data_IF_599671047999
#
_entry.id   IF_599671047999
#
_cell.length_a   1.000
_cell.length_b   1.000
_cell.length_c   1.000
_cell.angle_alpha   90.00
_cell.angle_beta   90.00
_cell.angle_gamma   90.00
#
_symmetry.space_group_name_H-M   'P 1'
#
loop_
_entity.id
_entity.type
_entity.pdbx_description
1 polymer ?
#
# COMPACT_ATOMS: atom_id res chain seq x y z
N UNK A 1 -5.73 10.03 -35.76
CA UNK A 1 -4.99 11.21 -35.34
C UNK A 1 -5.38 11.42 -34.25
N UNK A 2 -6.25 10.86 -33.23
CA UNK A 2 -6.21 11.44 -31.92
C UNK A 2 -5.96 10.44 -30.72
N UNK A 3 -5.31 9.51 -31.48
CA UNK A 3 -4.39 8.33 -30.66
C UNK A 3 -3.46 9.37 -30.38
N UNK A 4 -2.68 10.00 -31.18
CA UNK A 4 -1.10 10.86 -31.13
C UNK A 4 -1.32 12.09 -30.02
N UNK A 5 -2.22 12.55 -30.17
CA UNK A 5 -2.43 13.70 -29.34
C UNK A 5 -2.34 12.99 -27.15
N UNK A 6 -3.00 11.93 -27.36
CA UNK A 6 -3.12 11.77 -25.93
C UNK A 6 -1.91 11.25 -25.48
N UNK A 7 -0.84 10.44 -26.67
CA UNK A 7 0.30 9.95 -25.93
C UNK A 7 1.42 10.85 -26.24
N UNK A 8 1.11 11.96 -26.40
CA UNK A 8 2.45 13.08 -26.72
C UNK A 8 1.22 14.05 -25.20
N UNK A 9 0.72 14.26 -24.99
CA UNK A 9 0.17 14.95 -23.52
C UNK A 9 0.89 14.33 -22.13
N UNK A 10 0.93 12.62 -22.29
CA UNK A 10 0.93 11.82 -21.04
C UNK A 10 2.83 11.75 -21.63
N UNK A 11 3.46 11.72 -22.44
CA UNK A 11 5.03 11.84 -22.79
C UNK A 11 5.22 13.58 -22.34
N UNK A 12 4.72 14.50 -22.28
CA UNK A 12 5.10 15.51 -21.55
C UNK A 12 4.82 15.92 -20.14
N UNK A 13 3.66 15.11 -19.49
CA UNK A 13 3.70 14.93 -18.34
C UNK A 13 4.84 13.87 -17.50
N UNK A 14 5.18 12.86 -18.41
CA UNK A 14 6.22 12.08 -18.19
C UNK A 14 7.75 12.66 -18.29
N UNK A 15 8.02 13.82 -19.20
CA UNK A 15 9.28 14.08 -19.07
C UNK A 15 9.16 15.49 -18.44
N UNK A 16 8.22 16.05 -17.96
CA UNK A 16 8.42 16.92 -17.22
C UNK A 16 8.56 16.37 -15.32
N UNK A 17 7.85 15.25 -15.57
CA UNK A 17 8.46 14.51 -14.23
C UNK A 17 9.64 13.63 -13.92
N UNK A 18 10.40 13.36 -15.09
CA UNK A 18 11.34 12.95 -15.31
C UNK A 18 12.93 14.13 -14.94
N UNK A 19 12.03 15.19 -15.76
CA UNK A 19 12.99 16.21 -15.11
C UNK A 19 12.98 17.12 -14.31
N UNK A 20 12.06 16.70 -13.66
CA UNK A 20 11.90 17.37 -11.96
C UNK A 20 12.37 16.35 -11.05
N UNK A 21 12.52 14.95 -11.19
CA UNK A 21 13.24 14.04 -11.04
C UNK A 21 15.01 13.92 -10.86
N UNK A 22 15.26 14.44 -11.84
CA UNK A 22 16.71 14.92 -12.23
C UNK A 22 16.82 15.85 -11.75
N UNK A 23 16.03 16.99 -12.00
CA UNK A 23 16.72 18.14 -11.12
C UNK A 23 16.65 17.98 -10.06
N UNK A 24 16.10 17.31 -8.62
CA UNK A 24 15.99 16.97 -7.76
C UNK A 24 16.82 16.25 -6.94
N UNK A 25 17.06 15.37 -7.91
CA UNK A 25 18.45 14.29 -7.64
C UNK A 25 19.62 14.63 -8.03
N UNK A 26 20.13 16.04 -8.91
CA UNK A 26 20.99 16.63 -8.84
C UNK A 26 21.17 17.82 -7.62
N UNK A 27 20.30 18.21 -7.39
CA UNK A 27 20.54 19.43 -6.24
C UNK A 27 20.47 18.52 -4.92
N UNK A 28 20.13 17.34 -4.60
CA UNK A 28 20.29 16.18 -3.50
C UNK A 28 22.00 16.00 -3.76
N UNK A 29 22.74 15.62 -4.45
CA UNK A 29 23.93 15.18 -4.95
C UNK A 29 25.08 16.54 -4.48
N UNK A 30 24.47 17.68 -4.85
CA UNK A 30 25.14 18.64 -4.43
C UNK A 30 25.31 19.44 -3.08
N UNK A 31 23.94 19.18 -2.69
CA UNK A 31 23.68 19.49 -1.09
C UNK A 31 24.29 18.09 0.05
N UNK A 32 24.31 17.26 -0.62
CA UNK A 32 25.35 15.88 0.15
C UNK A 32 26.41 16.59 0.13
N UNK A 33 27.15 16.99 -1.17
CA UNK A 33 28.57 17.18 -0.92
C UNK A 33 28.74 18.62 -0.17
N UNK A 34 27.98 19.40 0.15
CA UNK A 34 28.14 20.78 0.79
C UNK A 34 27.81 20.85 2.20
N UNK A 35 26.71 19.95 2.43
CA UNK A 35 26.47 19.25 3.80
C UNK A 35 28.12 18.46 4.73
N UNK A 36 28.29 17.73 3.68
CA UNK A 36 29.01 17.08 4.42
C UNK A 36 30.59 17.62 4.86
N UNK A 37 30.54 19.14 3.77
CA UNK A 37 31.66 19.83 4.05
C UNK A 37 31.48 21.13 5.41
N UNK A 38 30.41 21.13 6.02
CA UNK A 38 29.59 21.71 6.81
C UNK A 38 29.26 21.43 8.01
N UNK A 39 29.11 20.27 8.36
CA UNK A 39 28.46 19.53 9.35
C UNK A 39 29.24 19.24 10.69
N UNK A 40 30.52 19.69 10.87
CA UNK A 40 31.37 19.74 12.06
C UNK A 40 31.25 20.42 13.26
N UNK A 41 30.82 21.48 13.35
CA UNK A 41 30.20 22.57 14.42
C UNK A 41 29.12 22.77 14.84
N UNK A 42 27.84 22.45 14.29
CA UNK A 42 26.92 22.36 14.78
C UNK A 42 25.64 21.26 15.72
N UNK A 43 26.47 20.57 16.49
CA UNK A 43 25.68 19.41 16.91
C UNK A 43 24.74 19.72 18.48
N UNK A 44 25.09 21.11 18.66
CA UNK A 44 24.19 21.62 19.81
C UNK A 44 23.59 23.03 20.10
N UNK A 45 22.03 22.99 19.23
CA UNK A 45 21.61 23.80 19.55
C UNK A 45 20.07 23.39 18.84
N UNK A 46 19.33 22.77 20.31
CA UNK A 46 18.03 22.12 19.89
C UNK A 46 16.77 22.93 19.89
N UNK A 47 16.09 23.73 19.17
CA UNK A 47 14.55 24.51 18.99
C UNK A 47 14.13 24.38 17.96
N UNK A 48 14.97 24.28 17.08
CA UNK A 48 14.43 25.19 15.02
C UNK A 48 14.28 23.91 14.45
N UNK A 49 15.05 22.53 14.50
CA UNK A 49 14.62 21.80 13.61
C UNK A 49 13.15 21.15 13.44
N UNK A 50 12.13 21.08 14.51
CA UNK A 50 10.56 21.00 14.10
C UNK A 50 9.99 22.19 13.47
N UNK A 51 9.86 23.31 13.37
CA UNK A 51 9.82 24.34 12.66
C UNK A 51 10.26 23.97 10.83
N UNK A 52 11.46 23.68 10.81
CA UNK A 52 11.77 23.78 9.55
C UNK A 52 11.32 22.59 8.64
N UNK A 53 11.31 20.74 9.32
CA UNK A 53 10.33 20.00 8.97
C UNK A 53 9.02 20.06 8.68
N UNK A 54 8.28 21.29 9.47
CA UNK A 54 7.01 21.54 9.38
C UNK A 54 6.87 22.16 7.81
N UNK A 55 7.85 23.03 7.76
CA UNK A 55 7.36 24.36 6.64
C UNK A 55 8.19 23.41 5.67
N UNK A 56 8.79 22.63 5.49
CA UNK A 56 9.02 21.31 4.29
C UNK A 56 7.97 20.89 3.45
N UNK A 57 7.44 19.88 4.72
CA UNK A 57 6.42 19.09 4.74
C UNK A 57 5.17 20.29 3.73
N UNK A 58 4.92 21.49 4.53
CA UNK A 58 4.12 22.22 3.70
C UNK A 58 4.35 22.89 2.70
N UNK A 59 5.92 22.97 2.56
CA UNK A 59 5.68 23.31 0.49
C UNK A 59 6.07 22.29 -0.32
N UNK A 60 5.78 21.06 -0.10
CA UNK A 60 5.76 19.96 -0.72
C UNK A 60 4.26 19.78 -0.77
N UNK A 61 3.24 19.35 0.28
CA UNK A 61 1.85 19.42 0.08
C UNK A 61 1.75 20.90 -0.98
N UNK A 62 2.56 21.76 -1.16
CA UNK A 62 2.23 23.33 -1.23
C UNK A 62 1.78 23.10 -3.33
N UNK A 63 3.49 22.17 -3.78
CA UNK A 63 3.67 21.97 -4.79
C UNK A 63 2.58 21.15 -5.72
N UNK A 64 2.79 19.57 -4.74
CA UNK A 64 2.23 18.75 -5.79
C UNK A 64 0.57 19.24 -5.35
N UNK A 65 -0.21 19.79 -4.92
CA UNK A 65 -1.77 20.49 -5.12
C UNK A 65 -1.56 21.45 -6.31
N UNK A 66 -0.89 22.23 -6.84
CA UNK A 66 -0.58 23.08 -7.74
C UNK A 66 -0.33 21.99 -9.23
N UNK A 67 0.77 21.08 -8.82
CA UNK A 67 0.54 20.29 -10.13
C UNK A 67 -0.66 19.20 -10.65
N UNK A 68 -1.04 18.95 -9.54
CA UNK A 68 -2.18 18.27 -9.54
C UNK A 68 -3.64 18.67 -9.88
N UNK A 69 -3.60 19.98 -9.40
CA UNK A 69 -4.28 21.36 -10.66
C UNK A 69 -3.89 21.37 -11.93
N UNK A 70 -2.98 22.04 -12.21
CA UNK A 70 -2.57 22.09 -13.15
C UNK A 70 -2.59 20.74 -14.09
N UNK A 71 -2.22 19.35 -13.55
CA UNK A 71 -2.47 18.16 -14.65
C UNK A 71 -4.18 18.42 -14.79
N UNK A 72 -4.55 17.69 -14.07
CA UNK A 72 -6.01 18.21 -14.00
C UNK A 72 -6.76 18.95 -14.80
N UNK A 73 -6.01 20.22 -15.31
CA UNK A 73 -6.44 21.16 -16.58
C UNK A 73 -5.70 20.66 -17.67
N UNK A 74 -4.77 20.25 -17.99
CA UNK A 74 -4.33 19.70 -19.48
C UNK A 74 -5.51 18.65 -19.52
N UNK A 75 -5.71 17.49 -18.65
CA UNK A 75 -6.66 16.47 -18.83
C UNK A 75 -7.92 17.54 -19.37
N UNK A 76 -8.47 18.22 -18.88
CA UNK A 76 -9.71 18.92 -19.90
C UNK A 76 -9.49 18.88 -21.13
N UNK A 77 -8.17 19.63 -21.69
CA UNK A 77 -7.99 19.97 -22.93
C UNK A 77 -8.38 18.68 -24.06
N UNK A 78 -7.88 17.55 -23.72
CA UNK A 78 -7.73 16.08 -24.45
C UNK A 78 -8.88 15.73 -24.21
N UNK A 79 -9.68 15.89 -23.12
CA UNK A 79 -11.12 14.82 -22.99
C UNK A 79 -12.25 15.37 -23.97
N UNK A 80 -12.91 14.06 -24.79
CA UNK A 80 -13.71 14.38 -25.82
C UNK A 80 -14.66 13.34 -25.30
N UNK A 81 -15.94 13.71 -25.37
CA UNK A 81 -16.95 12.81 -25.11
C UNK A 81 -18.03 13.04 -23.72
N UNK A 82 -18.57 12.35 -23.74
CA UNK A 82 -19.29 11.88 -22.61
C UNK A 82 -18.57 10.76 -21.48
N UNK A 83 -18.68 10.52 -20.36
CA UNK A 83 -17.92 9.52 -19.45
C UNK A 83 -19.67 8.96 -18.69
N UNK A 84 -19.82 8.13 -18.34
CA UNK A 84 -20.69 7.40 -17.77
C UNK A 84 -20.15 6.60 -16.63
N UNK A 85 -20.74 6.76 -15.61
CA UNK A 85 -20.36 6.35 -13.94
C UNK A 85 -21.17 5.37 -13.42
N UNK A 86 -21.17 3.83 -13.35
CA UNK A 86 -21.98 3.31 -12.31
C UNK A 86 -21.48 4.07 -10.98
N UNK A 87 -22.63 3.89 -10.27
CA UNK A 87 -22.27 4.80 -8.84
C UNK A 87 -22.97 3.37 -7.91
N UNK A 88 -23.89 2.66 -9.08
CA UNK A 88 -24.55 1.61 -7.77
C UNK A 88 -24.13 0.03 -7.50
N UNK A 89 -24.82 -0.51 -7.33
CA UNK A 89 -24.52 -1.90 -7.00
C UNK A 89 -25.98 -2.31 -6.58
N UNK A 90 -26.14 -3.80 -7.51
CA UNK A 90 -27.51 -4.51 -7.34
C UNK A 90 -28.17 -4.45 -5.81
N UNK A 91 -27.53 -4.28 -4.86
CA UNK A 91 -28.15 -4.56 -3.63
C UNK A 91 -28.24 -3.38 -2.82
N UNK A 92 -28.23 -1.99 -3.55
CA UNK A 92 -28.52 -1.12 -2.99
C UNK A 92 -29.65 -0.63 -2.81
N UNK A 93 -30.37 0.08 -1.03
CA UNK A 93 -31.18 1.26 -1.07
C UNK A 93 -32.16 1.91 -1.91
N UNK A 94 -31.52 2.29 -2.39
CA UNK A 94 -31.48 3.99 -3.64
C UNK A 94 -30.78 3.18 -5.21
N UNK A 95 -30.89 3.11 -6.02
CA UNK A 95 -30.46 3.30 -7.34
C UNK A 95 -30.29 4.69 -8.06
N UNK A 96 -28.82 4.85 -7.69
CA UNK A 96 -28.65 6.10 -8.11
C UNK A 96 -28.34 5.70 -9.32
N UNK A 97 -28.50 6.43 -10.44
CA UNK A 97 -28.97 5.88 -12.28
C UNK A 97 -27.15 6.15 -12.84
N UNK A 98 -27.23 5.73 -13.58
CA UNK A 98 -25.45 5.57 -14.26
C UNK A 98 -25.85 7.44 -14.98
N UNK A 99 -25.29 8.32 -14.12
CA UNK A 99 -25.42 9.86 -15.28
C UNK A 99 -24.33 9.91 -16.23
N UNK A 100 -24.36 10.45 -17.10
CA UNK A 100 -23.62 10.56 -18.39
C UNK A 100 -23.66 11.64 -18.23
N UNK A 101 -22.27 11.85 -17.58
CA UNK A 101 -21.49 12.97 -17.54
C UNK A 101 -20.79 13.73 -18.11
N UNK A 102 -20.57 14.87 -18.90
CA UNK A 102 -19.49 15.41 -19.94
C UNK A 102 -18.41 15.40 -19.01
N UNK A 103 -17.42 14.57 -19.71
CA UNK A 103 -15.76 14.37 -19.15
C UNK A 103 -15.29 15.35 -18.76
N UNK A 104 -15.09 16.34 -19.71
CA UNK A 104 -14.63 17.98 -19.88
C UNK A 104 -15.45 18.80 -18.10
N UNK A 105 -16.75 18.31 -18.26
CA UNK A 105 -17.28 19.53 -17.11
C UNK A 105 -16.47 18.60 -15.66
N UNK A 106 -16.95 17.32 -15.28
CA UNK A 106 -16.49 16.61 -14.62
C UNK A 106 -15.01 16.94 -13.81
N UNK A 107 -13.65 17.04 -14.93
CA UNK A 107 -12.25 17.33 -14.99
C UNK A 107 -12.31 18.69 -14.36
N UNK A 108 -13.30 19.71 -15.20
CA UNK A 108 -12.88 21.15 -14.86
C UNK A 108 -13.56 21.61 -13.61
N UNK A 109 -14.52 20.74 -12.77
CA UNK A 109 -15.40 20.90 -11.47
C UNK A 109 -14.25 20.12 -10.63
N UNK A 110 -13.46 19.10 -10.78
CA UNK A 110 -13.01 18.97 -10.24
C UNK A 110 -11.68 19.43 -9.81
N UNK A 111 -10.89 19.76 -11.02
CA UNK A 111 -9.79 20.24 -11.02
C UNK A 111 -9.92 21.98 -10.62
N UNK A 112 -11.28 22.70 -10.71
CA UNK A 112 -11.55 23.61 -9.50
C UNK A 112 -11.77 23.33 -8.06
N UNK A 113 -12.24 22.09 -7.62
CA UNK A 113 -12.09 21.97 -6.08
C UNK A 113 -10.63 21.73 -5.61
N UNK A 114 -9.56 21.11 -6.14
CA UNK A 114 -8.30 20.72 -5.99
C UNK A 114 -7.72 22.16 -6.48
N UNK A 115 -7.98 23.10 -6.76
CA UNK A 115 -7.38 24.31 -6.91
C UNK A 115 -7.61 25.46 -5.60
N UNK A 116 -9.10 25.31 -5.45
CA UNK A 116 -9.14 26.16 -4.31
C UNK A 116 -9.19 25.47 -2.97
N UNK A 117 -8.61 24.12 -2.77
CA UNK A 117 -8.31 23.50 -1.78
C UNK A 117 -6.72 23.75 -1.90
N UNK A 118 -5.83 23.79 -2.62
CA UNK A 118 -4.68 23.91 -2.73
C UNK A 118 -4.21 25.33 -2.42
N UNK A 119 -5.42 26.79 -2.59
CA UNK A 119 -5.32 27.43 -2.57
C UNK A 119 -5.52 27.93 -0.61
N UNK A 120 -6.35 27.19 -0.29
CA UNK A 120 -6.57 26.86 1.64
C UNK A 120 -5.43 26.51 1.96
N UNK A 121 -4.72 25.33 1.09
CA UNK A 121 -3.77 24.55 2.11
C UNK A 121 -2.59 25.63 2.08
N UNK A 122 -2.38 26.84 0.87
CA UNK A 122 -1.17 27.48 0.66
C UNK A 122 -1.67 28.92 1.58
N UNK A 123 -2.62 29.31 1.79
CA UNK A 123 -3.20 30.43 2.61
C UNK A 123 -2.62 29.57 4.14
N UNK A 124 -2.46 28.65 4.78
CA UNK A 124 -2.50 28.18 5.72
C UNK A 124 -1.10 27.99 6.53
N UNK A 125 -0.15 27.65 4.73
CA UNK A 125 1.27 27.04 4.71
C UNK A 125 1.98 28.63 5.03
N UNK A 126 1.22 29.54 4.41
CA UNK A 126 1.67 31.13 4.58
C UNK A 126 2.01 31.87 6.05
N UNK A 127 0.46 31.12 6.22
CA UNK A 127 0.46 31.31 7.59
C UNK A 127 1.22 30.60 9.04
N UNK A 128 1.84 29.71 8.67
CA UNK A 128 2.72 28.86 9.49
C UNK A 128 1.60 28.19 10.21
N UNK A 129 0.51 27.70 9.34
CA UNK A 129 -0.62 27.03 10.34
C UNK A 129 -0.95 25.71 9.67
N UNK A 130 -0.75 24.53 10.24
CA UNK A 130 -0.87 23.09 10.03
C UNK A 130 -2.44 23.13 8.82
N UNK A 131 -2.32 23.20 7.86
CA UNK A 131 -2.95 22.01 6.77
C UNK A 131 -3.97 21.20 7.06
N UNK A 132 -5.06 20.96 7.03
CA UNK A 132 -6.24 20.95 7.21
C UNK A 132 -6.14 19.26 6.70
N UNK A 133 -6.34 18.96 6.99
CA UNK A 133 -6.47 17.11 6.66
C UNK A 133 -7.46 17.20 5.52
N UNK A 134 -8.37 17.36 5.86
CA UNK A 134 -9.59 17.51 4.49
C UNK A 134 -9.11 18.15 3.39
N UNK A 135 -8.14 19.12 3.28
CA UNK A 135 -7.62 19.75 2.07
C UNK A 135 -7.06 19.13 1.54
N UNK A 136 -6.07 17.91 1.56
CA UNK A 136 -5.47 17.03 1.62
C UNK A 136 -6.23 15.95 1.08
N UNK A 137 -7.29 15.62 1.62
CA UNK A 137 -8.27 14.28 1.07
C UNK A 137 -8.92 14.66 -0.04
N UNK A 138 -9.73 15.63 -0.37
CA UNK A 138 -10.16 16.43 -1.32
C UNK A 138 -9.30 16.80 -2.72
N UNK A 139 -8.05 17.09 -2.48
CA UNK A 139 -6.77 17.24 -3.48
C UNK A 139 -6.88 15.80 -4.19
N UNK A 140 -6.53 14.56 -3.82
CA UNK A 140 -6.04 13.07 -3.83
C UNK A 140 -7.81 13.08 -4.32
N UNK A 141 -9.09 13.02 -3.59
CA UNK A 141 -10.22 12.46 -4.50
C UNK A 141 -10.46 13.56 -5.38
N UNK A 142 -10.19 14.62 -6.22
CA UNK A 142 -10.32 14.91 -7.17
C UNK A 142 -9.80 14.86 -8.19
N UNK A 143 -8.40 14.89 -7.88
CA UNK A 143 -7.13 14.52 -9.10
C UNK A 143 -7.66 13.05 -9.45
N UNK A 144 -7.86 12.06 -8.54
CA UNK A 144 -8.34 10.62 -8.80
C UNK A 144 -9.97 10.88 -9.75
N UNK A 145 -11.23 11.51 -9.83
CA UNK A 145 -12.31 11.69 -9.96
C UNK A 145 -11.77 12.52 -11.91
N UNK A 146 -10.76 13.42 -11.59
CA UNK A 146 -10.29 13.85 -13.14
C UNK A 146 -10.11 12.57 -13.24
N UNK A 147 -9.10 11.96 -13.40
CA UNK A 147 -8.21 10.72 -13.98
C UNK A 147 -8.76 9.94 -14.45
N UNK A 148 -10.16 9.22 -14.05
CA UNK A 148 -10.90 8.31 -14.45
C UNK A 148 -12.08 8.86 -15.24
N UNK A 149 -12.18 10.02 -15.54
CA UNK A 149 -13.02 10.94 -16.07
C UNK A 149 -12.43 11.23 -17.30
N UNK A 150 -11.17 11.54 -17.45
CA UNK A 150 -10.15 11.89 -18.68
C UNK A 150 -9.81 10.21 -19.27
N UNK A 151 -9.91 9.54 -18.30
CA UNK A 151 -9.30 7.62 -18.82
C UNK A 151 -10.75 6.47 -19.51
N UNK A 152 -11.74 7.43 -18.99
CA UNK A 152 -13.30 6.60 -19.56
C UNK A 152 -13.71 8.12 -20.82
N UNK A 153 -13.17 8.77 -20.85
CA UNK A 153 -13.84 9.93 -22.10
C UNK A 153 -13.38 9.60 -23.70
N UNK A 154 -14.63 9.11 -23.97
CA UNK A 154 -15.35 8.62 -25.41
C UNK A 154 -14.94 7.30 -25.63
N UNK A 155 -14.61 6.22 -24.23
CA UNK A 155 -14.96 4.94 -24.29
C UNK A 155 -16.12 4.53 -24.61
N UNK A 156 -16.39 3.48 -24.83
CA UNK A 156 -17.93 2.94 -25.42
C UNK A 156 -18.23 2.08 -23.69
N UNK A 157 -17.56 1.73 -22.44
CA UNK A 157 -17.98 1.55 -21.49
C UNK A 157 -18.16 2.77 -20.33
N UNK A 158 -18.85 1.89 -19.29
CA UNK A 158 -19.43 2.50 -18.19
C UNK A 158 -18.56 2.57 -16.93
N UNK A 159 -18.11 2.96 -16.71
CA UNK A 159 -17.01 3.15 -15.04
C UNK A 159 -17.58 2.17 -14.20
N UNK A 160 -17.43 1.47 -13.67
CA UNK A 160 -17.84 0.70 -12.44
C UNK A 160 -17.22 1.37 -11.38
N UNK A 161 -17.59 2.25 -11.02
CA UNK A 161 -16.84 3.31 -9.76
C UNK A 161 -16.99 2.29 -8.39
N UNK A 162 -18.18 1.81 -8.49
CA UNK A 162 -18.27 0.56 -7.12
C UNK A 162 -17.28 -0.72 -7.03
N UNK A 163 -17.03 -1.50 -8.51
CA UNK A 163 -16.26 -2.19 -8.62
C UNK A 163 -14.71 -1.98 -8.69
N UNK A 164 -14.05 -0.54 -8.67
CA UNK A 164 -12.93 -0.16 -9.16
C UNK A 164 -12.45 -0.25 -7.72
N UNK A 165 -13.56 0.91 -6.81
CA UNK A 165 -13.41 0.91 -5.20
C UNK A 165 -13.11 -0.59 -4.23
N UNK A 166 -14.33 -1.10 -4.70
CA UNK A 166 -14.04 -2.74 -3.82
C UNK A 166 -13.06 -3.55 -4.48
N UNK A 167 -12.45 -3.36 -5.79
CA UNK A 167 -11.28 -4.11 -5.88
C UNK A 167 -10.19 -3.80 -5.65
N UNK A 168 -9.71 -2.39 -5.40
CA UNK A 168 -9.01 -1.79 -4.61
C UNK A 168 -8.93 -1.83 -3.21
N UNK A 169 -9.84 -2.20 -2.41
CA UNK A 169 -9.67 -2.35 -1.01
C UNK A 169 -9.21 -3.97 -0.96
N UNK A 170 -10.13 -5.22 -1.74
CA UNK A 170 -9.92 -6.46 -2.03
C UNK A 170 -7.80 -6.53 -2.48
N UNK A 171 -7.59 -5.68 -3.46
CA UNK A 171 -5.87 -6.07 -3.53
C UNK A 171 -5.35 -5.36 -2.66
N UNK A 172 -5.83 -4.79 -1.63
CA UNK A 172 -4.75 -3.74 -0.74
C UNK A 172 -4.89 -4.59 0.82
N UNK A 173 -5.46 -5.69 0.63
CA UNK A 173 -5.62 -6.76 1.79
C UNK A 173 -4.35 -7.13 2.16
N UNK A 174 -3.87 -7.90 1.36
CA UNK A 174 -2.50 -8.46 1.25
C UNK A 174 -1.13 -7.59 1.55
N UNK A 175 -1.35 -6.09 0.79
CA UNK A 175 -0.61 -5.25 1.36
C UNK A 175 -1.20 -4.56 2.62
N UNK A 176 -1.96 -4.62 3.05
CA UNK A 176 -2.28 -3.92 4.78
C UNK A 176 -1.38 -4.78 5.16
N UNK A 177 -1.66 -6.38 5.34
CA UNK A 177 -0.99 -7.27 6.15
C UNK A 177 0.28 -7.43 6.30
N UNK A 178 0.69 -7.39 4.86
CA UNK A 178 2.40 -7.40 4.96
C UNK A 178 2.75 -6.02 5.45
N UNK A 179 2.20 -5.19 5.09
CA UNK A 179 2.98 -3.77 5.74
C UNK A 179 2.55 -3.87 7.62
N UNK A 180 2.15 -4.14 7.84
CA UNK A 180 1.76 -4.52 9.58
C UNK A 180 2.49 -5.58 10.06
N UNK A 181 2.91 -6.46 9.24
CA UNK A 181 4.25 -7.39 9.30
C UNK A 181 5.13 -6.94 9.23
N UNK A 182 5.69 -6.09 9.03
CA UNK A 182 6.79 -5.36 8.51
C UNK A 182 6.74 -3.83 9.97
N UNK A 183 5.79 -3.35 9.89
CA UNK A 183 5.91 -2.53 11.06
C UNK A 183 5.96 -3.39 12.43
N UNK A 184 5.98 -4.24 12.72
CA UNK A 184 5.98 -5.59 14.01
C UNK A 184 7.26 -5.89 13.96
N UNK A 185 7.70 -5.96 12.83
CA UNK A 185 9.15 -6.23 12.84
C UNK A 185 10.47 -5.23 12.83
N UNK A 186 10.04 -4.26 12.40
CA UNK A 186 11.55 -3.78 12.32
C UNK A 186 11.55 -2.28 13.32
N UNK A 187 10.01 -2.51 14.11
CA UNK A 187 9.86 -1.41 15.16
C UNK A 187 10.01 -2.09 16.19
N UNK A 188 10.25 -3.09 16.31
CA UNK A 188 11.00 -4.38 17.10
C UNK A 188 12.80 -4.55 16.76
N UNK A 189 13.12 -3.99 16.36
CA UNK A 189 14.71 -3.86 15.34
C UNK A 189 15.18 -5.18 14.74
N UNK A 190 14.04 -5.63 13.60
CA UNK A 190 14.34 -6.68 13.02
C UNK A 190 14.03 -6.79 11.59
N UNK A 191 14.92 -6.10 11.01
CA UNK A 191 14.54 -6.11 9.07
C UNK A 191 13.69 -7.03 8.42
N UNK A 192 12.75 -7.43 8.25
CA UNK A 192 11.79 -8.25 7.77
C UNK A 192 11.47 -8.02 6.08
N UNK A 193 12.44 -8.48 5.20
CA UNK A 193 12.23 -8.64 3.88
C UNK A 193 11.38 -10.07 2.96
N UNK A 194 11.39 -10.72 4.17
CA UNK A 194 11.15 -12.06 3.90
C UNK A 194 9.14 -11.82 3.65
N UNK A 195 9.03 -10.82 3.57
CA UNK A 195 7.10 -10.53 3.46
C UNK A 195 6.77 -11.48 2.30
N UNK A 196 7.49 -11.20 1.53
CA UNK A 196 6.94 -11.81 0.01
C UNK A 196 7.03 -13.40 0.31
N UNK A 197 7.76 -14.31 0.65
CA UNK A 197 7.75 -15.82 1.07
C UNK A 197 7.08 -15.74 2.23
N UNK A 198 6.79 -15.11 3.61
CA UNK A 198 5.70 -15.33 4.14
C UNK A 198 4.10 -15.46 3.36
N UNK A 199 3.87 -14.59 2.46
CA UNK A 199 3.07 -14.21 1.89
C UNK A 199 2.52 -15.46 0.85
N UNK A 200 3.53 -15.77 0.08
CA UNK A 200 3.27 -16.49 -0.90
C UNK A 200 3.59 -18.14 -0.06
N UNK A 201 4.26 -18.43 1.05
CA UNK A 201 3.73 -19.73 1.83
C UNK A 201 2.68 -20.02 2.48
N UNK A 202 2.20 -18.54 2.70
CA UNK A 202 0.77 -18.32 3.51
C UNK A 202 -0.61 -18.71 2.37
N UNK A 203 -0.31 -17.85 1.15
CA UNK A 203 -1.16 -18.19 0.29
C UNK A 203 -1.23 -19.80 -0.54
N UNK A 204 0.03 -20.22 -0.25
CA UNK A 204 0.48 -21.79 -0.80
C UNK A 204 -0.57 -22.97 0.47
N UNK A 205 -0.16 -22.56 1.58
CA UNK A 205 -0.69 -23.57 2.87
C UNK A 205 -1.97 -23.41 2.84
N UNK A 206 -2.23 -22.14 2.70
CA UNK A 206 -3.85 -21.74 2.90
C UNK A 206 -4.78 -22.65 1.72
N UNK A 207 -4.22 -22.61 0.96
CA UNK A 207 -5.14 -23.66 -0.46
C UNK A 207 -5.11 -24.71 -0.45
N UNK A 208 -3.98 -25.51 -0.02
CA UNK A 208 -3.55 -26.66 0.02
C UNK A 208 -4.27 -27.48 1.05
N UNK A 209 -4.51 -27.05 2.73
CA UNK A 209 -5.17 -27.32 3.54
C UNK A 209 -6.71 -26.90 3.55
N UNK A 210 -6.87 -25.86 2.85
CA UNK A 210 -8.36 -25.57 2.35
C UNK A 210 -8.98 -26.88 1.60
N UNK A 211 -8.36 -26.97 0.87
CA UNK A 211 -8.89 -27.93 -0.53
C UNK A 211 -8.80 -29.61 0.11
N UNK A 212 -7.67 -29.89 1.35
CA UNK A 212 -7.87 -31.28 1.27
C UNK A 212 -8.75 -31.59 2.41
N UNK A 213 -9.56 -30.22 3.48
CA UNK A 213 -10.80 -30.20 4.52
C UNK A 213 -11.93 -30.16 3.87
N UNK A 214 -12.16 -29.49 2.36
CA UNK A 214 -12.83 -29.14 1.30
C UNK A 214 -13.92 -27.92 2.22
N UNK A 215 -12.97 -27.25 3.25
CA UNK A 215 -13.30 -25.85 3.62
C UNK A 215 -12.28 -24.81 4.35
N UNK A 216 -12.56 -23.72 3.29
CA UNK A 216 -12.27 -22.18 3.13
C UNK A 216 -11.61 -21.87 4.71
N UNK A 217 -12.28 -22.01 5.71
CA UNK A 217 -11.88 -21.46 7.16
C UNK A 217 -10.54 -22.20 7.82
N UNK A 218 -10.54 -23.45 7.65
CA UNK A 218 -9.43 -24.19 8.22
C UNK A 218 -7.78 -23.55 7.57
N UNK A 219 -8.19 -23.12 5.45
CA UNK A 219 -7.01 -22.61 5.24
C UNK A 219 -6.47 -21.53 5.72
N UNK A 220 -7.30 -20.47 5.99
CA UNK A 220 -6.98 -19.46 6.93
C UNK A 220 -6.18 -19.49 8.05
N UNK A 221 -6.94 -20.83 9.28
CA UNK A 221 -5.86 -20.93 10.12
C UNK A 221 -4.92 -21.75 9.93
N UNK A 222 -4.58 -22.11 8.90
CA UNK A 222 -3.21 -22.77 8.12
C UNK A 222 -2.46 -22.01 7.73
N UNK A 223 -2.55 -20.88 6.96
CA UNK A 223 -1.93 -20.00 6.31
C UNK A 223 -1.26 -19.49 7.36
N UNK A 224 -1.85 -18.83 8.53
CA UNK A 224 -0.41 -17.72 9.43
C UNK A 224 0.98 -18.83 9.79
N UNK A 225 0.46 -20.12 9.94
CA UNK A 225 1.38 -20.96 10.31
C UNK A 225 2.81 -21.27 9.28
N UNK A 226 2.42 -21.04 8.24
CA UNK A 226 3.12 -20.53 7.26
C UNK A 226 4.14 -19.58 7.24
N UNK A 227 3.57 -18.53 7.25
CA UNK A 227 4.28 -17.45 7.48
C UNK A 227 5.50 -17.33 8.99
N UNK A 228 4.50 -17.90 10.04
CA UNK A 228 5.49 -17.81 11.20
C UNK A 228 6.94 -18.71 10.89
N UNK A 229 6.66 -20.03 10.51
CA UNK A 229 7.69 -20.89 9.57
C UNK A 229 8.74 -20.06 9.31
N UNK A 230 8.55 -19.51 7.93
CA UNK A 230 9.33 -18.42 7.27
C UNK A 230 9.70 -17.30 8.42
N UNK A 231 9.49 -17.02 8.98
CA UNK A 231 9.65 -15.97 10.26
C UNK A 231 10.90 -16.52 11.15
N UNK A 232 10.53 -17.63 12.17
CA UNK A 232 11.37 -18.65 12.53
C UNK A 232 12.32 -18.96 11.64
N UNK A 233 12.84 -19.09 10.77
CA UNK A 233 13.87 -19.08 9.89
C UNK A 233 14.23 -17.84 9.87
N UNK A 234 14.00 -17.03 9.74
CA UNK A 234 14.55 -15.45 9.32
C UNK A 234 15.04 -15.09 10.83
N UNK A 235 14.27 -15.80 11.79
CA UNK A 235 15.24 -15.19 13.43
C UNK A 235 16.30 -16.44 13.61
N UNK A 236 16.27 -17.38 12.94
CA UNK A 236 17.10 -18.34 13.34
C UNK A 236 18.53 -17.82 12.96
N UNK A 237 18.67 -17.25 11.71
CA UNK A 237 19.75 -17.00 10.71
C UNK A 237 20.05 -15.33 10.85
N UNK A 238 19.26 -14.64 11.14
CA UNK A 238 19.57 -13.47 11.10
C UNK A 238 19.94 -12.72 12.52
N UNK A 239 18.78 -13.55 13.56
CA UNK A 239 19.08 -13.11 15.45
C UNK A 239 20.01 -13.65 15.92
N UNK A 240 19.57 -15.39 15.47
CA UNK A 240 20.56 -16.30 16.30
C UNK A 240 22.34 -16.54 15.92
N UNK A 241 22.01 -16.63 14.56
CA UNK A 241 23.32 -16.76 13.59
C UNK A 241 24.05 -15.11 13.45
N UNK A 242 22.98 -14.46 13.55
CA UNK A 242 23.76 -12.88 13.18
C UNK A 242 24.00 -12.45 11.46
N UNK A 243 23.34 -13.32 10.69
CA UNK A 243 23.95 -13.14 9.40
C UNK A 243 23.26 -11.72 8.75
N UNK A 244 23.18 -11.03 8.41
CA UNK A 244 22.81 -9.85 7.87
C UNK A 244 21.42 -10.22 7.41
N UNK A 245 20.41 -9.62 7.72
CA UNK A 245 19.04 -9.78 7.80
C UNK A 245 18.18 -9.42 6.57
N UNK A 246 18.58 -8.40 5.57
CA UNK A 246 18.61 -8.27 4.47
C UNK A 246 18.56 -9.79 3.53
N UNK A 247 19.88 -10.12 3.46
CA UNK A 247 20.37 -11.05 2.69
C UNK A 247 19.51 -12.46 3.04
N UNK A 248 19.60 -12.88 4.20
CA UNK A 248 18.70 -13.73 4.67
C UNK A 248 17.45 -13.55 4.14
N UNK A 249 16.82 -12.31 4.53
CA UNK A 249 15.16 -12.23 3.67
C UNK A 249 14.92 -12.42 2.57
N UNK A 250 15.81 -11.92 1.02
CA UNK A 250 15.95 -12.52 -0.07
C UNK A 250 16.17 -13.60 -0.39
N UNK A 251 16.86 -14.36 0.51
CA UNK A 251 17.09 -16.28 0.18
C UNK A 251 16.22 -16.70 0.46
N UNK A 252 15.37 -16.52 1.73
CA UNK A 252 13.88 -16.95 2.14
C UNK A 252 13.26 -16.61 1.07
N UNK A 253 12.70 -15.67 0.66
CA UNK A 253 11.75 -14.87 -0.42
C UNK A 253 12.20 -16.09 -1.91
N UNK A 254 13.39 -16.09 -2.31
CA UNK A 254 13.48 -17.22 -3.62
C UNK A 254 13.53 -18.96 -2.58
N UNK A 255 13.87 -19.21 -1.54
CA UNK A 255 13.61 -20.43 -1.02
C UNK A 255 11.95 -21.19 -1.15
N UNK A 256 11.04 -20.09 -0.84
CA UNK A 256 9.46 -20.05 -0.60
C UNK A 256 8.69 -20.21 -2.04
N UNK A 257 9.59 -19.59 -2.54
CA UNK A 257 9.25 -19.47 -4.07
C UNK A 257 9.86 -20.50 -4.69
N UNK A 258 10.63 -20.84 -4.99
CA UNK A 258 11.53 -22.21 -5.40
C UNK A 258 10.85 -23.88 -4.91
N UNK A 259 10.35 -23.92 -3.41
CA UNK A 259 9.96 -24.61 -2.54
C UNK A 259 8.28 -24.46 -3.19
N UNK A 260 7.41 -23.82 -3.20
CA UNK A 260 6.17 -23.86 -3.20
C UNK A 260 5.96 -24.20 -4.59
N UNK A 261 6.85 -23.83 -5.77
CA UNK A 261 6.98 -24.05 -7.30
C UNK A 261 7.13 -25.45 -7.70
N UNK A 262 8.28 -25.89 -6.44
CA UNK A 262 8.41 -27.12 -6.69
C UNK A 262 7.51 -28.54 -6.15
N UNK A 263 6.41 -28.11 -5.12
CA UNK A 263 5.68 -28.43 -4.67
C UNK A 263 4.14 -28.34 -5.56
N UNK A 264 4.04 -27.10 -6.05
CA UNK A 264 3.02 -27.14 -7.26
C UNK A 264 3.01 -28.10 -8.49
N UNK A 265 3.97 -28.29 -9.03
CA UNK A 265 4.46 -28.92 -10.18
C UNK A 265 4.59 -30.58 -10.03
N UNK A 266 5.03 -30.45 -8.53
CA UNK A 266 4.75 -32.15 -8.24
C UNK A 266 3.81 -32.76 -7.58
N UNK A 267 3.05 -31.97 -7.07
CA UNK A 267 1.52 -32.26 -6.37
C UNK A 267 0.75 -31.84 -6.83
N UNK A 268 0.55 -30.39 -6.71
CA UNK A 268 -0.89 -30.05 -7.53
C UNK A 268 -0.86 -29.86 -9.03
N UNK A 269 -0.47 -29.93 -9.72
CA UNK A 269 -0.98 -30.21 -11.04
C UNK A 269 -1.08 -31.29 -11.12
N UNK A 270 -0.55 -32.50 -10.52
CA UNK A 270 -1.16 -33.88 -10.61
C UNK A 270 -2.26 -34.49 -10.14
N UNK A 271 -2.88 -33.25 -8.97
CA UNK A 271 -3.73 -34.02 -7.96
C UNK A 271 -4.93 -31.89 -7.95
N UNK A 272 -5.45 -32.52 -9.03
CA UNK A 272 -6.69 -31.14 -8.79
C UNK A 272 -7.17 -31.02 -7.54
N UNK A 273 -7.70 -31.98 -6.87
CA UNK A 273 -8.52 -32.26 -5.32
C UNK A 273 -7.67 -31.37 -4.42
N UNK A 274 -6.67 -30.92 -4.72
CA UNK A 274 -5.29 -30.46 -3.22
C UNK A 274 -5.54 -29.09 -3.72
N UNK A 275 -5.94 -28.39 -4.94
CA UNK A 275 -5.61 -27.15 -5.58
C UNK A 275 -7.39 -26.69 -5.51
N UNK A 276 -8.32 -26.66 -5.18
CA UNK A 276 -9.08 -26.38 -5.52
C UNK A 276 -9.53 -24.91 -4.92
N UNK A 277 -10.46 -23.53 -5.87
CA UNK A 277 -10.82 -22.84 -6.01
C UNK A 277 -11.67 -22.40 -4.95
N UNK A 278 -11.56 -22.53 -3.58
CA UNK A 278 -12.35 -22.30 -2.11
C UNK A 278 -12.68 -21.16 -2.00
N UNK A 279 -13.69 -20.33 -2.01
CA UNK A 279 -14.31 -18.95 -1.87
C UNK A 279 -14.43 -19.45 -0.60
N UNK A 280 -13.76 -17.85 0.31
CA UNK A 280 -14.78 -17.71 1.48
C UNK A 280 -15.96 -16.52 1.33
N UNK A 281 -17.28 -16.97 2.09
CA UNK A 281 -18.21 -16.37 1.98
C UNK A 281 -18.10 -14.96 2.20
N UNK A 282 -18.97 -13.97 1.46
CA UNK A 282 -18.65 -12.76 1.69
C UNK A 282 -19.74 -12.19 2.81
N UNK A 283 -19.45 -11.59 3.39
CA UNK A 283 -20.57 -11.50 5.19
C UNK A 283 -20.60 -9.71 4.52
N UNK A 284 -22.23 -9.72 4.88
CA UNK A 284 -22.95 -8.17 4.94
C UNK A 284 -23.15 -7.92 5.87
N UNK A 285 -22.52 -6.72 6.38
CA UNK A 285 -23.18 -6.40 7.95
C UNK A 285 -24.69 -5.76 7.39
N UNK A 286 -25.90 -5.83 8.15
CA UNK A 286 -27.14 -5.86 8.29
C UNK A 286 -26.75 -4.34 7.73
N UNK A 287 -28.09 -3.59 7.76
CA UNK A 287 -27.94 -2.38 6.95
C UNK A 287 -27.01 -1.40 6.61
N UNK A 288 -25.85 -1.37 6.91
CA UNK A 288 -24.52 -0.76 6.77
C UNK A 288 -24.16 -1.23 5.24
N UNK A 289 -24.84 -2.71 4.63
CA UNK A 289 -24.39 -2.62 3.51
C UNK A 289 -25.31 -2.55 2.28
N UNK A 290 -26.45 -1.93 2.43
CA UNK A 290 -27.00 -1.04 1.63
C UNK A 290 -26.89 0.23 1.73
N UNK A 291 -25.77 1.22 1.94
CA UNK A 291 -25.49 2.22 2.03
C UNK A 291 -25.07 2.50 0.25
N UNK A 292 -25.21 2.89 -0.26
CA UNK A 292 -25.27 3.53 -2.03
C UNK A 292 -23.23 3.66 -1.45
N UNK A 293 -22.83 3.32 -2.55
CA UNK A 293 -21.20 2.85 -2.74
C UNK A 293 -20.36 2.69 -1.32
N UNK A 294 -20.69 2.83 -0.34
CA UNK A 294 -19.56 3.09 0.97
C UNK A 294 -20.05 1.29 1.42
N UNK A 295 -21.26 0.79 1.29
CA UNK A 295 -21.75 0.12 1.90
C UNK A 295 -21.41 -1.59 0.97
N UNK A 296 -21.42 -1.72 -0.48
CA UNK A 296 -20.93 -2.61 -0.99
C UNK A 296 -19.35 -2.63 -0.63
N UNK A 297 -19.00 -1.24 -1.08
CA UNK A 297 -16.77 -1.30 -0.57
C UNK A 297 -16.59 -1.65 0.62
N UNK A 298 -17.08 -1.31 1.94
CA UNK A 298 -16.65 -1.78 3.02
C UNK A 298 -17.21 -2.58 3.98
N UNK A 299 -18.86 -2.67 3.46
CA UNK A 299 -19.05 -3.77 4.42
C UNK A 299 -20.04 -4.96 3.58
N UNK A 300 -19.96 -5.28 2.69
CA UNK A 300 -19.77 -6.74 2.23
C UNK A 300 -18.35 -7.05 1.45
N UNK A 301 -17.88 -7.61 2.48
CA UNK A 301 -16.75 -8.40 2.24
C UNK A 301 -15.96 -9.41 2.78
N UNK A 302 -15.23 -10.37 2.43
CA UNK A 302 -15.03 -11.51 3.26
C UNK A 302 -14.60 -11.26 4.42
N UNK A 303 -14.38 -12.13 5.13
CA UNK A 303 -13.61 -12.41 7.10
C UNK A 303 -12.43 -11.59 7.03
N UNK A 304 -11.64 -11.84 6.06
CA UNK A 304 -10.12 -11.42 5.69
C UNK A 304 -10.19 -9.84 6.09
N UNK A 305 -10.76 -9.22 5.23
CA UNK A 305 -11.27 -7.80 5.08
C UNK A 305 -11.56 -7.30 6.65
N UNK A 306 -12.46 -7.92 7.65
CA UNK A 306 -12.68 -7.43 8.77
C UNK A 306 -12.06 -7.76 9.74
N UNK A 307 -10.65 -9.10 9.72
CA UNK A 307 -9.86 -9.56 10.44
C UNK A 307 -8.80 -8.24 10.05
N UNK A 308 -8.38 -7.75 8.81
CA UNK A 308 -7.36 -6.45 8.51
C UNK A 308 -8.15 -5.19 9.20
N UNK A 309 -9.42 -4.87 9.46
CA UNK A 309 -9.58 -3.59 9.72
C UNK A 309 -9.69 -4.31 11.54
N UNK A 310 -9.91 -5.12 11.90
CA UNK A 310 -9.59 -5.25 13.46
C UNK A 310 -8.19 -5.04 13.59
N UNK A 311 -7.14 -5.68 12.95
CA UNK A 311 -6.32 -5.82 13.09
C UNK A 311 -5.00 -4.35 12.68
N UNK A 312 -5.24 -3.66 12.10
CA UNK A 312 -5.24 -2.28 11.79
C UNK A 312 -5.37 -1.39 13.14
N UNK A 313 -6.55 -1.60 13.82
CA UNK A 313 -7.01 -0.72 14.92
C UNK A 313 -6.75 -1.65 16.33
N UNK A 314 -6.13 -2.53 16.18
CA UNK A 314 -5.44 -3.25 17.44
C UNK A 314 -3.89 -3.20 17.48
N UNK A 315 -3.82 -3.60 17.07
CA UNK A 315 -1.94 -2.84 16.29
C UNK A 315 -1.89 -1.33 16.07
N UNK A 316 -2.68 -0.56 15.89
CA UNK A 316 -2.71 0.95 16.46
C UNK A 316 -2.56 1.10 18.08
N UNK A 317 -3.75 0.67 18.83
CA UNK A 317 -3.76 0.65 20.07
C UNK A 317 -2.83 0.06 20.57
N UNK A 318 -2.40 -1.15 20.18
CA UNK A 318 -1.27 -1.85 21.22
C UNK A 318 -0.09 -0.93 20.98
N UNK A 319 0.57 -0.53 20.01
CA UNK A 319 1.88 -0.48 19.43
C UNK A 319 2.18 0.98 20.07
N UNK A 320 1.24 1.82 20.46
CA UNK A 320 1.53 3.00 20.88
C UNK A 320 0.48 3.26 22.36
N UNK A 321 -0.36 2.61 22.87
CA UNK A 321 -0.42 2.63 24.38
C UNK A 321 -0.34 1.61 24.86
N UNK A 322 0.04 0.52 24.57
CA UNK A 322 0.37 -0.70 25.37
C UNK A 322 1.52 -0.60 26.32
N UNK A 323 1.64 -1.74 27.05
CA UNK A 323 3.34 -2.61 27.52
C UNK A 323 3.82 -3.02 26.61
N UNK A 324 3.46 -3.86 25.63
CA UNK A 324 4.05 -4.52 24.55
C UNK A 324 4.36 -4.05 23.61
N UNK A 325 3.79 -3.00 23.12
CA UNK A 325 4.29 -1.98 22.32
C UNK A 325 5.41 -0.76 22.67
N UNK A 326 5.37 -0.73 23.74
CA UNK A 326 6.67 -0.08 24.60
C UNK A 326 7.72 -0.95 24.87
N UNK A 327 8.14 -2.16 24.98
CA UNK A 327 9.03 -2.76 25.07
C UNK A 327 9.47 -3.30 23.72
N UNK A 328 8.65 -2.98 22.69
CA UNK A 328 8.91 -4.19 21.40
C UNK A 328 9.45 -2.46 20.29
N UNK A 329 8.92 -0.94 20.78
CA UNK A 329 9.94 -0.11 20.31
C UNK A 329 11.07 0.27 21.41
N UNK A 330 10.86 -0.08 22.41
CA UNK A 330 12.78 0.18 23.40
C UNK A 330 13.59 -0.69 22.86
N UNK A 331 13.13 -1.73 22.38
CA UNK A 331 14.14 -3.00 22.09
C UNK A 331 14.47 -2.76 20.53
N UNK A 332 13.60 -1.75 19.51
CA UNK A 332 13.88 -1.41 18.11
C UNK A 332 14.88 0.27 18.00
N UNK A 333 14.68 1.07 19.33
CA UNK A 333 15.37 2.10 19.50
C UNK A 333 16.80 1.99 20.12
N UNK A 334 16.46 1.37 21.63
CA UNK A 334 17.83 0.90 22.43
C UNK A 334 17.67 -0.25 22.76
N UNK A 335 18.44 -1.50 22.29
CA UNK A 335 18.30 -2.72 23.04
C UNK A 335 18.93 -2.95 24.24
N UNK A 336 20.00 -2.61 24.31
CA UNK A 336 20.99 -2.12 25.27
C UNK A 336 20.41 -1.47 26.46
N UNK A 337 19.91 -0.60 26.51
CA UNK A 337 19.03 -0.26 27.44
C UNK A 337 17.46 -0.64 27.79
N UNK A 338 17.08 -1.27 26.91
CA UNK A 338 16.10 -2.08 26.88
C UNK A 338 16.46 -3.21 27.90
N UNK A 339 17.38 -4.26 28.07
CA UNK A 339 18.18 -5.27 28.69
C UNK A 339 18.77 -4.93 29.88
N UNK A 340 18.80 -3.71 29.98
CA UNK A 340 19.30 -3.04 31.80
C UNK A 340 17.94 -3.00 32.78
N UNK A 341 16.87 -2.86 31.90
CA UNK A 341 15.45 -2.48 32.21
C UNK A 341 14.96 -4.27 32.49
N UNK A 342 15.47 -4.90 32.43
CA UNK A 342 15.12 -7.05 32.25
C UNK A 342 14.29 -7.08 31.12
N UNK A 343 14.20 -6.31 30.07
CA UNK A 343 12.99 -6.53 28.65
C UNK A 343 14.22 -7.83 28.45
N UNK A 344 13.60 -9.10 27.92
CA UNK A 344 14.43 -9.97 27.08
C UNK A 344 14.54 -9.92 25.51
N UNK A 345 15.28 -8.83 25.18
CA UNK A 345 15.53 -8.44 23.59
C UNK A 345 15.18 -9.64 23.07
N UNK A 346 16.00 -10.75 22.93
CA UNK A 346 16.24 -11.71 21.80
C UNK A 346 14.47 -12.23 21.84
N UNK A 347 14.03 -12.77 23.30
CA UNK A 347 12.61 -12.97 23.28
C UNK A 347 11.40 -12.51 22.52
N UNK A 348 11.65 -11.06 22.80
CA UNK A 348 10.95 -9.89 22.19
C UNK A 348 11.20 -9.49 21.14
N UNK A 349 11.78 -10.07 20.32
CA UNK A 349 12.42 -10.04 18.57
C UNK A 349 11.76 -11.13 18.38
N UNK A 350 12.07 -12.18 18.46
CA UNK A 350 11.62 -13.74 17.86
C UNK A 350 9.53 -13.99 17.88
N UNK A 351 9.20 -13.49 19.07
CA UNK A 351 7.97 -13.48 19.09
C UNK A 351 6.96 -12.23 18.30
N UNK A 352 7.62 -11.27 17.85
CA UNK A 352 7.48 -10.25 17.65
C UNK A 352 7.65 -10.28 16.12
N UNK A 353 8.41 -10.86 15.51
CA UNK A 353 8.62 -11.50 14.16
C UNK A 353 7.91 -12.78 13.93
N UNK A 354 7.51 -13.39 14.95
CA UNK A 354 6.76 -14.91 14.71
C UNK A 354 4.98 -14.40 14.41
N UNK A 355 4.79 -13.05 15.26
CA UNK A 355 3.71 -12.55 14.74
C UNK A 355 3.78 -11.67 13.69
N UNK A 356 4.37 -11.05 13.55
CA UNK A 356 4.39 -10.38 11.81
C UNK A 356 4.65 -11.76 11.03
N UNK A 357 5.26 -12.55 10.93
CA UNK A 357 5.07 -13.90 9.94
C UNK A 357 3.67 -14.51 10.07
N UNK A 358 3.47 -14.69 10.90
CA UNK A 358 1.81 -14.69 11.14
C UNK A 358 0.60 -13.55 10.47
N UNK A 359 0.41 -12.44 10.44
CA UNK A 359 0.33 -11.62 9.97
C UNK A 359 0.24 -11.15 8.38
N UNK A 360 1.59 -12.13 8.03
CA UNK A 360 1.52 -12.00 6.76
C UNK A 360 0.92 -13.28 6.07
N UNK A 361 1.16 -14.24 6.54
CA UNK A 361 1.01 -15.01 6.27
C UNK A 361 -0.67 -15.71 6.13
N UNK A 362 -1.57 -14.61 6.74
CA UNK A 362 -2.65 -14.54 7.01
C UNK A 362 -3.15 -13.82 5.51
N UNK A 363 -2.26 -12.60 5.63
CA UNK A 363 -2.26 -11.30 4.13
C UNK A 363 -2.61 -12.65 2.78
N UNK A 364 -1.34 -13.81 2.95
CA UNK A 364 -1.55 -14.39 1.96
C UNK A 364 -2.43 -15.68 1.77
N UNK A 365 -3.19 -15.61 2.70
CA UNK A 365 -4.55 -16.72 2.15
C UNK A 365 -5.63 -16.15 1.29
N UNK A 366 -5.19 -14.34 1.57
CA UNK A 366 -6.45 -13.77 0.60
C UNK A 366 -6.24 -13.99 -0.74
N UNK A 367 -4.78 -14.29 -1.69
CA UNK A 367 -4.64 -14.47 -2.42
C UNK A 367 -5.38 -15.77 -3.20
N UNK A 368 -5.58 -16.68 -2.42
CA UNK A 368 -6.68 -18.23 -2.96
C UNK A 368 -7.94 -17.92 -1.85
N UNK A 369 -8.10 -18.69 -1.06
CA UNK A 369 -9.04 -18.70 -0.32
C UNK A 369 -10.19 -17.04 -0.42
N UNK A 370 -9.20 -16.11 0.15
CA UNK A 370 -10.23 -14.73 0.06
C UNK A 370 -10.49 -14.65 -1.48
N UNK A 371 -10.04 -14.76 -2.60
CA UNK A 371 -10.11 -14.50 -3.90
C UNK A 371 -10.97 -15.62 -4.29
N UNK A 372 -10.78 -16.57 -4.08
CA UNK A 372 -11.34 -18.11 -4.67
C UNK A 372 -10.79 -18.47 -5.68
N UNK A 373 -9.52 -18.31 -5.62
CA UNK A 373 -8.11 -18.61 -6.46
C UNK A 373 -7.39 -19.39 -6.26
N UNK A 374 -7.55 -20.62 -7.24
CA UNK A 374 -6.58 -21.81 -7.04
C UNK A 374 -5.10 -21.45 -6.96
N UNK A 375 -4.28 -21.78 -6.25
CA UNK A 375 -2.90 -21.93 -5.93
C UNK A 375 -1.77 -21.58 -7.55
N UNK A 376 -1.45 -20.55 -7.40
CA UNK A 376 -0.43 -20.86 -9.12
C UNK A 376 0.77 -20.47 -8.27
N UNK A 377 2.06 -20.16 -9.69
CA UNK A 377 3.01 -20.17 -9.24
C UNK A 377 3.57 -18.66 -9.02
N UNK A 378 3.97 -18.07 -7.90
CA UNK A 378 4.50 -16.63 -7.94
C UNK A 378 3.33 -15.75 -8.06
N UNK A 379 2.17 -16.51 -7.22
CA UNK A 379 1.16 -15.59 -7.09
C UNK A 379 0.88 -14.26 -6.81
N UNK A 380 2.11 -13.80 -5.51
CA UNK A 380 2.19 -12.86 -5.14
C UNK A 380 3.03 -12.29 -5.66
N UNK A 381 3.36 -11.98 -6.72
CA UNK A 381 4.27 -11.29 -7.34
C UNK A 381 4.85 -9.88 -7.29
N UNK A 382 5.44 -10.03 -6.31
CA UNK A 382 5.98 -9.17 -5.51
C UNK A 382 5.60 -8.08 -4.75
N UNK A 383 3.65 -8.40 -4.53
CA UNK A 383 3.20 -7.89 -3.17
C UNK A 383 3.52 -7.22 -1.99
N UNK A 384 4.65 -8.41 -0.87
CA UNK A 384 5.04 -8.29 -0.36
C UNK A 384 6.68 -7.22 -0.36
N UNK A 385 6.93 -6.61 -1.38
CA UNK A 385 8.06 -5.66 -1.33
C UNK A 385 6.99 -4.02 -1.54
N UNK A 386 5.91 -4.37 -2.52
CA UNK A 386 4.93 -3.47 -2.17
C UNK A 386 4.29 -3.17 -0.92
N UNK A 387 4.40 -4.53 -0.38
CA UNK A 387 3.92 -3.73 1.26
C UNK A 387 4.93 -3.27 2.29
N UNK A 388 6.45 -3.55 2.08
CA UNK A 388 7.10 -2.64 2.53
C UNK A 388 7.29 -1.37 1.79
N UNK A 389 7.00 -1.00 1.15
CA UNK A 389 7.31 0.36 0.56
C UNK A 389 5.51 0.90 0.96
N UNK A 390 4.78 0.28 1.30
CA UNK A 390 3.65 0.99 2.27
C UNK A 390 3.86 1.46 3.43
N UNK A 391 4.28 0.62 4.12
CA UNK A 391 5.09 0.66 5.66
C UNK A 391 6.26 1.81 5.46
N UNK A 392 6.68 1.87 4.73
CA UNK A 392 7.70 3.33 4.77
C UNK A 392 7.27 4.42 4.32
N UNK A 393 6.01 4.30 3.12
CA UNK A 393 5.39 5.48 3.14
C UNK A 393 4.50 5.84 4.12
N UNK A 394 3.67 4.99 4.97
CA UNK A 394 2.90 5.33 6.13
C UNK A 394 3.74 5.40 7.58
N UNK A 395 4.87 5.78 7.21
CA UNK A 395 5.89 6.10 8.33
C UNK A 395 6.23 4.88 9.45
N UNK A 396 6.12 3.86 9.41
CA UNK A 396 6.13 2.81 10.60
C UNK A 396 4.73 2.96 11.34
N UNK A 397 3.65 3.46 11.00
CA UNK A 397 2.34 3.59 11.54
C UNK A 397 1.28 2.77 10.70
N UNK A 398 0.30 1.81 11.66
CA UNK A 398 -0.54 1.11 10.99
C UNK A 398 -1.95 2.03 10.29
N UNK A 399 -1.87 3.05 10.50
CA UNK A 399 -2.82 3.81 9.83
C UNK A 399 -2.52 4.98 8.50
N UNK A 400 -1.47 4.49 8.89
CA UNK A 400 -0.31 5.16 7.06
C UNK A 400 -0.52 4.21 6.17
N UNK A 401 -0.04 3.18 7.23
CA UNK A 401 0.34 1.94 5.88
C UNK A 401 -0.73 1.58 5.72
N UNK A 402 -2.21 1.80 6.11
CA UNK A 402 -3.47 1.40 5.24
C UNK A 402 -3.45 2.19 4.72
N UNK A 403 -3.50 3.89 4.57
CA UNK A 403 -3.57 4.79 3.42
C UNK A 403 -2.65 4.58 2.35
N UNK A 404 -1.41 4.02 2.83
CA UNK A 404 -0.75 3.61 1.64
C UNK A 404 -1.27 2.23 0.52
N UNK A 405 -1.53 1.61 1.52
CA UNK A 405 -1.81 0.39 0.80
C UNK A 405 -3.15 0.48 -0.08
N UNK A 406 -4.27 1.18 0.05
CA UNK A 406 -5.24 1.61 -0.25
C UNK A 406 -5.18 2.43 -1.53
N UNK A 407 -3.71 3.39 -1.34
CA UNK A 407 -3.61 4.27 -2.11
C UNK A 407 -2.95 2.62 -3.55
N UNK A 408 -2.08 1.92 -3.43
CA UNK A 408 -1.55 1.47 -3.98
C UNK A 408 -2.33 0.11 -4.87
N UNK A 409 -3.17 0.07 -4.04
CA UNK A 409 -4.17 -1.08 -4.29
C UNK A 409 -5.21 -0.47 -5.69
N UNK A 410 -5.86 0.82 -5.42
CA UNK A 410 -6.46 1.05 -5.94
C UNK A 410 -5.80 1.51 -7.22
N UNK A 411 -4.37 2.04 -7.38
CA UNK A 411 -3.49 2.31 -8.38
C UNK A 411 -3.82 0.58 -9.51
N UNK A 412 -3.54 -0.37 -8.62
CA UNK A 412 -3.49 -1.78 -9.23
C UNK A 412 -5.09 -2.32 -10.17
N UNK A 413 -6.13 -1.78 -9.09
CA UNK A 413 -7.59 -1.75 -9.49
C UNK A 413 -7.92 -1.23 -10.82
N UNK A 414 -7.49 0.14 -10.72
CA UNK A 414 -7.37 1.32 -12.17
C UNK A 414 -6.99 0.77 -13.09
N UNK A 415 -5.47 0.06 -12.94
CA UNK A 415 -4.64 -0.74 -14.21
C UNK A 415 -5.21 -1.65 -14.80
N UNK A 416 -6.22 -2.33 -13.91
CA UNK A 416 -7.16 -4.16 -14.17
C UNK A 416 -8.35 -3.64 -14.90
N UNK A 417 -8.96 -2.56 -14.51
CA UNK A 417 -10.04 -2.46 -15.09
C UNK A 417 -9.91 -1.35 -15.93
N UNK A 418 -9.57 0.16 -16.49
CA UNK A 418 -9.14 0.59 -17.53
C UNK A 418 -9.35 -0.31 -19.02
N UNK A 419 -8.37 -1.23 -18.93
CA UNK A 419 -8.10 -1.97 -20.30
C UNK A 419 -9.99 -3.00 -20.77
N UNK A 420 -10.28 -3.08 -19.75
CA UNK A 420 -11.27 -3.93 -20.02
C UNK A 420 -12.84 -2.84 -20.64
N UNK A 421 -12.79 -1.99 -19.91
CA UNK A 421 -13.56 -0.85 -20.41
C UNK A 421 -13.68 -0.66 -21.80
N UNK A 422 -12.50 -0.47 -22.19
CA UNK A 422 -11.76 0.10 -24.08
C UNK A 422 -11.46 1.27 -23.35
N UNK A 423 -10.67 1.81 -22.58
CA UNK A 423 -10.17 2.92 -22.87
C UNK A 423 -8.98 3.21 -23.85
N UNK A 424 -9.11 5.03 -23.97
CA UNK A 424 -8.58 5.31 -24.92
C UNK A 424 -6.95 5.05 -24.71
N UNK A 425 -6.31 4.95 -23.72
CA UNK A 425 -4.95 4.87 -23.25
C UNK A 425 -4.48 3.53 -23.34
N UNK A 426 -3.15 3.44 -24.17
CA UNK A 426 -2.60 2.18 -24.00
C UNK A 426 -2.56 1.56 -23.21
N UNK A 427 -2.98 0.16 -22.74
CA UNK A 427 -2.99 -1.28 -21.53
C UNK A 427 -1.16 -1.03 -21.36
N UNK A 428 -0.61 -0.76 -21.95
CA UNK A 428 1.27 -0.85 -21.64
C UNK A 428 1.15 0.12 -20.55
N UNK A 429 0.63 1.37 -20.87
CA UNK A 429 0.93 2.22 -20.16
C UNK A 429 0.02 2.27 -19.14
N UNK A 430 -1.30 1.71 -18.90
CA UNK A 430 -2.19 1.77 -18.10
C UNK A 430 -1.50 0.90 -16.53
N UNK A 431 -1.11 -0.53 -17.36
CA UNK A 431 -0.51 -1.65 -16.81
C UNK A 431 1.14 -0.63 -15.70
N UNK A 432 2.03 0.53 -16.53
CA UNK A 432 2.63 1.07 -15.52
C UNK A 432 2.54 2.14 -14.53
N UNK A 433 1.08 2.30 -13.82
CA UNK A 433 0.39 3.29 -13.15
C UNK A 433 0.81 2.51 -11.60
N UNK A 434 0.86 1.52 -11.23
CA UNK A 434 0.76 1.30 -10.16
C UNK A 434 2.04 1.37 -9.60
N UNK A 435 3.53 0.74 -10.21
CA UNK A 435 4.53 1.35 -10.54
C UNK A 435 4.96 2.68 -10.26
N UNK A 436 4.72 3.76 -11.31
CA UNK A 436 4.54 4.95 -11.20
C UNK A 436 4.27 5.65 -10.00
N UNK A 437 2.58 4.96 -9.18
CA UNK A 437 2.34 5.56 -7.98
C UNK A 437 3.23 5.15 -6.85
N UNK A 438 3.75 4.09 -6.72
CA UNK A 438 4.89 3.88 -6.12
C UNK A 438 6.12 4.07 -6.07
N UNK A 439 7.05 4.83 -7.22
CA UNK A 439 7.96 5.94 -7.49
C UNK A 439 7.38 7.23 -6.57
N UNK A 440 6.28 7.57 -7.22
CA UNK A 440 6.29 9.43 -6.72
C UNK A 440 5.28 9.39 -5.16
N UNK A 441 5.20 7.81 -4.64
CA UNK A 441 4.37 7.84 -2.98
C UNK A 441 6.47 7.96 -2.18
N UNK A 442 6.93 6.82 -2.84
CA UNK A 442 7.96 6.73 -2.40
C UNK A 442 9.35 7.87 -2.30
N UNK A 443 9.11 8.67 -3.78
CA UNK A 443 10.10 10.00 -3.64
C UNK A 443 9.52 10.98 -3.17
N UNK A 444 8.44 11.08 -3.15
CA UNK A 444 7.90 12.24 -2.52
C UNK A 444 7.24 12.50 -1.24
N UNK A 445 6.79 11.51 -0.67
CA UNK A 445 6.37 11.74 0.78
C UNK A 445 7.55 11.11 1.52
N UNK A 446 8.37 10.47 1.48
CA UNK A 446 9.49 10.47 2.49
C UNK A 446 10.29 11.10 2.70
N UNK A 447 9.63 12.11 3.50
CA UNK A 447 10.21 13.24 3.93
C UNK A 447 10.51 13.08 5.08
N UNK A 448 12.08 13.12 5.81
CA UNK A 448 12.30 12.84 7.74
C UNK A 448 11.71 11.64 8.40
N UNK A 449 11.05 10.29 7.59
CA UNK A 449 10.56 9.74 8.24
C UNK A 449 11.89 8.67 8.41
N UNK A 450 12.22 8.66 10.12
CA UNK A 450 12.56 7.98 11.10
C UNK A 450 12.80 6.28 11.06
N UNK A 451 13.48 5.59 10.46
CA UNK A 451 13.38 4.00 10.80
C UNK A 451 13.66 3.83 12.27
N UNK A 452 13.23 2.84 12.70
CA UNK A 452 13.93 2.47 14.11
C UNK A 452 15.97 2.52 14.07
N UNK A 453 16.28 3.14 15.74
CA UNK A 453 17.37 3.28 15.43
C UNK A 453 18.31 2.29 15.31
N UNK A 454 17.53 1.19 16.26
CA UNK A 454 18.57 -0.01 15.88
C UNK A 454 18.13 -1.49 15.19
N UNK A 455 17.81 -0.37 13.94
CA UNK A 455 17.02 -1.75 12.99
C UNK A 455 18.06 -2.52 12.49
N UNK A 456 17.64 -3.74 12.47
CA UNK A 456 19.27 -4.32 11.85
C UNK A 456 20.54 -4.53 12.76
N UNK A 457 20.21 -3.84 13.80
CA UNK A 457 21.50 -4.50 14.06
C UNK A 457 21.59 -5.12 15.09
N UNK A 458 22.22 -6.29 14.87
CA UNK A 458 22.48 -7.49 15.57
C UNK A 458 22.83 -7.35 17.12
N UNK A 459 21.75 -7.80 17.91
CA UNK A 459 22.00 -8.01 19.64
C UNK A 459 22.72 -9.18 20.20
N UNK A 460 23.51 -8.56 21.01
CA UNK A 460 24.49 -10.09 21.88
C UNK A 460 23.61 -10.60 22.49
#
# INVERSE_FOLDING_TARGET
MASLGAGQALAGVVEGLLAHLLVTAQDADDECSTAAKAAVPSLFTNESGTDVALVAASEQRRTMGAEEAGTSGLMALGARGSTTFDLTASSDLFRLGAPELNARLVILTTAGIVAASTAVAFDRSRRRRRIPTWAAVLIGIGFVLAFLAWAGAGSRGVIPLVTILSSALGLSVPLVYGSLAGIIGERSGTINIAIEGQLLGGAFLGAVVASACSNPWVGILAAPVAGVLVALLLALFGLRYRVNQIVVGVVLNVLVSGLTGFLFSTFLSSSPSLNRALRLPTLAVPLLSRIPIIGPVLFRQTILVYLMYAAVAVLSVMLFRSRWGLRLRACGEHPKAADTVGINVMRTRVANLALAGALAGLGGAFFTVGSGLSFENDMTAGNGYIALAAMILGAWRPLGSLGAALLFGFATSVAQTLPVIGSSVSPDIISMIPYIVTILAVAGFVGKVRAPAAEGVPYP
#
